data_IF_422487264338
#
_entry.id   IF_422487264338
#
_cell.length_a   1.000
_cell.length_b   1.000
_cell.length_c   1.000
_cell.angle_alpha   90.00
_cell.angle_beta   90.00
_cell.angle_gamma   90.00
#
_symmetry.space_group_name_H-M   'P 1'
#
loop_
_entity.id
_entity.type
_entity.pdbx_description
1 polymer ?
#
# COMPACT_ATOMS: atom_id res chain seq x y z
N UNK A 1 -4.05 -6.80 -21.70
CA UNK A 1 -4.47 -8.23 -21.53
C UNK A 1 -4.90 -8.09 -20.28
N UNK A 2 -5.96 -7.97 -19.71
CA UNK A 2 -6.44 -7.60 -17.79
C UNK A 2 -5.88 -9.24 -17.43
N UNK A 3 -4.55 -9.03 -16.02
CA UNK A 3 -4.48 -10.40 -15.57
C UNK A 3 -5.81 -10.86 -14.97
N UNK A 4 -6.10 -12.23 -15.04
CA UNK A 4 -7.08 -12.90 -13.87
C UNK A 4 -6.05 -13.44 -12.88
N UNK A 5 -6.19 -12.39 -11.76
CA UNK A 5 -5.56 -12.26 -10.87
C UNK A 5 -6.73 -13.41 -9.99
N UNK A 6 -6.36 -14.20 -9.61
CA UNK A 6 -7.04 -15.05 -8.32
C UNK A 6 -6.40 -15.44 -7.22
N UNK A 7 -6.70 -15.02 -5.98
CA UNK A 7 -5.91 -14.70 -4.09
C UNK A 7 -6.62 -13.48 -3.52
N UNK A 8 -5.65 -13.56 -2.62
CA UNK A 8 -5.90 -12.04 -1.66
C UNK A 8 -4.84 -11.19 -1.88
N UNK A 9 -5.26 -10.09 -1.61
CA UNK A 9 -4.51 -8.92 -1.71
C UNK A 9 -4.24 -8.39 -0.25
N UNK A 10 -3.68 -8.15 0.15
CA UNK A 10 -3.19 -6.86 1.64
C UNK A 10 -2.83 -5.99 1.15
N UNK A 11 -3.47 -4.96 2.04
CA UNK A 11 -3.64 -3.27 1.48
C UNK A 11 -2.91 -3.20 3.78
N UNK A 12 -1.59 -2.06 3.54
CA UNK A 12 -0.87 -2.01 5.02
C UNK A 12 -0.89 -0.75 4.89
N UNK A 13 -1.42 0.06 6.11
CA UNK A 13 -1.09 1.44 6.51
C UNK A 13 -0.44 1.71 8.22
N UNK A 14 0.77 1.23 7.86
CA UNK A 14 2.15 1.05 9.46
C UNK A 14 1.48 2.52 10.38
N UNK A 15 0.30 2.38 11.36
CA UNK A 15 0.35 3.85 12.42
C UNK A 15 1.46 2.99 13.45
N UNK A 16 1.19 3.57 14.76
CA UNK A 16 1.92 3.22 15.54
C UNK A 16 0.73 3.48 16.85
N UNK A 17 0.95 2.26 17.70
CA UNK A 17 0.06 2.55 19.24
C UNK A 17 -1.33 2.30 18.95
N UNK A 18 -1.50 0.83 18.01
CA UNK A 18 -2.96 0.82 17.93
C UNK A 18 -3.52 1.49 16.67
N UNK A 19 -2.86 1.67 16.02
CA UNK A 19 -2.99 1.96 14.29
C UNK A 19 -2.45 1.34 13.41
N UNK A 20 -2.85 0.49 13.61
CA UNK A 20 -2.16 -0.36 12.44
C UNK A 20 -3.34 -0.44 11.05
N UNK A 21 -3.37 -0.32 10.12
CA UNK A 21 -4.72 -0.13 8.91
C UNK A 21 -3.98 -1.38 8.45
N UNK A 22 -5.48 -2.21 8.34
CA UNK A 22 -5.00 -3.71 7.60
C UNK A 22 -6.08 -3.63 6.05
N UNK A 23 -5.80 -3.79 5.34
CA UNK A 23 -7.53 -4.05 4.42
C UNK A 23 -6.94 -5.81 3.45
N UNK A 24 -7.88 -6.66 3.71
CA UNK A 24 -7.94 -7.32 2.60
C UNK A 24 -8.67 -7.65 1.48
N UNK A 25 -8.00 -7.91 0.52
CA UNK A 25 -8.81 -8.33 -0.55
C UNK A 25 -8.77 -9.48 -1.17
N UNK A 26 -10.33 -10.09 -1.80
CA UNK A 26 -10.43 -11.51 -1.94
C UNK A 26 -10.90 -11.23 -3.46
N UNK A 27 -9.89 -11.52 -4.78
CA UNK A 27 -10.11 -11.74 -6.11
C UNK A 27 -10.19 -12.91 -6.40
N UNK A 28 -11.54 -12.90 -7.37
CA UNK A 28 -11.46 -14.24 -8.80
C UNK A 28 -11.67 -14.08 -9.49
N UNK A 29 -10.60 -14.15 -10.78
CA UNK A 29 -10.71 -14.01 -12.03
C UNK A 29 -10.46 -12.49 -12.18
N UNK A 30 -9.71 -11.49 -11.37
CA UNK A 30 -9.95 -9.98 -11.50
C UNK A 30 -10.91 -8.92 -11.02
N UNK A 31 -11.88 -10.26 -10.62
CA UNK A 31 -13.29 -9.61 -9.94
C UNK A 31 -13.07 -9.72 -8.04
N UNK A 32 -13.58 -8.09 -7.72
CA UNK A 32 -13.84 -8.50 -6.35
C UNK A 32 -14.87 -9.48 -6.05
N UNK A 33 -14.69 -10.17 -4.64
CA UNK A 33 -15.70 -11.17 -4.36
C UNK A 33 -15.59 -10.46 -2.94
N UNK A 34 -14.89 -10.36 -2.21
CA UNK A 34 -14.65 -9.32 -0.77
C UNK A 34 -13.82 -8.91 -0.12
N UNK A 35 -14.10 -7.89 0.25
CA UNK A 35 -13.18 -7.16 1.61
C UNK A 35 -13.06 -6.86 2.65
N UNK A 36 -12.17 -6.76 3.31
CA UNK A 36 -12.51 -6.52 4.89
C UNK A 36 -11.56 -5.33 5.12
N UNK A 37 -12.13 -4.72 6.64
CA UNK A 37 -10.30 -3.60 6.95
C UNK A 37 -10.54 -3.96 8.44
N UNK A 38 -9.98 -3.97 9.40
CA UNK A 38 -9.61 -3.87 10.57
C UNK A 38 -8.13 -3.11 11.23
N UNK A 39 -8.40 -2.16 12.12
CA UNK A 39 -7.28 -1.70 12.84
C UNK A 39 -6.63 -2.71 14.35
N UNK A 40 -5.46 -2.72 13.81
CA UNK A 40 -4.76 -3.63 14.74
C UNK A 40 -3.57 -3.00 15.81
N UNK A 41 -3.46 -4.02 16.51
CA UNK A 41 -2.18 -2.97 17.61
C UNK A 41 -1.07 -2.88 17.68
N UNK A 42 -0.51 -3.58 16.73
CA UNK A 42 0.67 -3.53 15.88
C UNK A 42 1.49 -4.36 14.98
N UNK A 43 2.49 -3.97 14.26
CA UNK A 43 2.98 -4.88 12.93
C UNK A 43 3.44 -6.33 13.59
N UNK A 44 2.94 -7.31 14.83
CA UNK A 44 3.20 -8.37 14.26
C UNK A 44 2.09 -8.79 14.16
N UNK A 45 0.82 -8.54 15.04
CA UNK A 45 -0.36 -8.87 14.26
C UNK A 45 -0.34 -9.11 12.71
N UNK A 46 -0.30 -7.94 12.41
CA UNK A 46 0.09 -7.58 10.72
C UNK A 46 0.79 -8.81 9.80
N UNK A 47 2.04 -8.91 10.30
CA UNK A 47 2.96 -9.80 9.67
C UNK A 47 2.07 -11.47 10.19
N UNK A 48 1.41 -11.82 11.49
CA UNK A 48 1.09 -12.94 11.49
C UNK A 48 0.28 -13.12 10.38
N UNK A 49 -0.82 -12.58 10.32
CA UNK A 49 -2.17 -12.51 9.19
C UNK A 49 -1.80 -12.50 8.01
N UNK A 50 -0.75 -12.09 7.52
CA UNK A 50 -0.33 -11.68 5.97
C UNK A 50 0.69 -13.19 5.48
N UNK A 51 1.07 -13.71 6.91
CA UNK A 51 1.84 -14.99 7.06
C UNK A 51 0.63 -16.64 6.68
N UNK A 52 0.18 -16.07 7.25
CA UNK A 52 -1.15 -17.24 7.38
C UNK A 52 -2.42 -17.09 6.64
N UNK A 53 -1.67 -16.17 5.31
CA UNK A 53 -2.90 -15.90 4.02
C UNK A 53 -2.31 -16.71 3.21
N UNK A 54 -2.49 -18.42 3.31
CA UNK A 54 -2.24 -18.95 1.87
C UNK A 54 -2.26 -18.68 0.34
N UNK A 55 -3.15 -17.84 0.56
CA UNK A 55 -3.98 -17.38 -1.38
C UNK A 55 -3.28 -16.08 -1.39
N UNK A 56 -2.36 -15.34 -0.63
CA UNK A 56 -1.74 -14.23 -0.72
C UNK A 56 -1.39 -13.98 -1.97
N UNK A 57 -1.31 -13.45 -3.05
CA UNK A 57 -0.74 -12.91 -4.30
C UNK A 57 0.15 -11.64 -4.37
N UNK A 58 -0.47 -10.43 -3.71
CA UNK A 58 -0.06 -9.28 -3.46
C UNK A 58 0.00 -8.47 -2.39
N UNK A 59 0.93 -7.54 -1.91
CA UNK A 59 0.87 -6.83 -0.95
C UNK A 59 1.07 -5.38 -1.28
N UNK A 60 0.10 -4.39 -0.90
CA UNK A 60 0.37 -2.98 -1.09
C UNK A 60 0.52 -2.42 0.13
N UNK A 61 1.89 -1.57 0.29
CA UNK A 61 2.32 -0.97 1.87
C UNK A 61 2.67 0.78 1.68
N UNK A 62 2.23 1.50 2.90
CA UNK A 62 2.57 2.45 2.89
C UNK A 62 3.35 2.81 3.65
N UNK A 63 4.75 2.58 2.87
CA UNK A 63 5.89 2.53 3.26
C UNK A 63 6.80 3.09 2.43
N UNK A 64 8.49 2.75 2.96
CA UNK A 64 9.80 2.95 1.99
C UNK A 64 9.75 1.27 1.44
N UNK A 65 9.74 0.93 0.14
CA UNK A 65 10.09 -0.12 -0.38
C UNK A 65 11.35 0.06 -1.09
N UNK A 66 12.69 1.47 -0.81
CA UNK A 66 13.77 1.70 -1.73
C UNK A 66 14.20 2.77 -0.92
N UNK A 67 15.29 2.59 -0.90
CA UNK A 67 16.53 3.37 0.23
C UNK A 67 16.84 3.98 -0.90
N UNK A 68 16.71 5.77 -0.98
CA UNK A 68 17.72 6.44 -1.91
C UNK A 68 18.58 7.29 -1.31
N UNK A 69 19.84 7.40 -1.69
CA UNK A 69 20.84 8.10 -1.59
C UNK A 69 20.62 9.61 -2.03
N UNK A 70 19.97 9.57 -3.13
CA UNK A 70 19.43 11.03 -3.78
C UNK A 70 19.01 11.98 -3.45
N UNK A 71 19.09 13.25 -3.66
CA UNK A 71 19.00 14.59 -2.78
C UNK A 71 17.59 14.02 -2.44
N UNK A 72 18.10 15.00 -0.60
CA UNK A 72 17.02 14.48 0.13
C UNK A 72 16.35 13.22 0.47
N UNK A 73 16.92 12.41 -0.25
CA UNK A 73 16.31 10.87 -0.24
C UNK A 73 15.43 10.88 -0.99
N UNK A 74 14.52 11.48 -1.41
CA UNK A 74 13.47 10.95 -2.69
C UNK A 74 14.02 9.79 -3.30
N UNK A 75 12.92 8.98 -3.26
CA UNK A 75 12.79 7.76 -4.09
C UNK A 75 12.31 8.06 -5.38
N UNK A 76 12.27 7.08 -6.66
CA UNK A 76 11.95 6.50 -7.49
C UNK A 76 10.51 7.31 -7.93
N UNK A 77 9.77 6.40 -6.73
CA UNK A 77 8.66 6.47 -6.70
C UNK A 77 7.98 7.81 -6.45
N UNK A 78 8.44 8.58 -5.40
CA UNK A 78 8.21 9.96 -4.98
C UNK A 78 8.24 10.87 -6.38
N UNK A 79 9.71 10.89 -6.76
CA UNK A 79 9.86 12.07 -8.30
C UNK A 79 8.93 11.39 -9.24
N UNK A 80 8.61 10.35 -9.40
CA UNK A 80 7.43 10.18 -10.58
C UNK A 80 6.17 10.72 -9.93
N UNK A 81 5.54 10.64 -8.50
CA UNK A 81 4.57 11.24 -8.76
C UNK A 81 4.60 12.49 -8.57
N UNK A 82 5.64 13.07 -7.89
CA UNK A 82 5.53 14.71 -7.62
C UNK A 82 5.39 15.19 -9.19
N UNK A 83 6.21 14.88 -10.27
CA UNK A 83 6.11 14.86 -11.71
C UNK A 83 4.98 15.22 -12.31
N UNK A 84 4.60 13.72 -11.89
CA UNK A 84 2.70 13.86 -12.71
C UNK A 84 2.20 14.43 -12.10
N UNK A 85 1.69 14.41 -10.72
CA UNK A 85 0.81 14.84 -9.88
C UNK A 85 0.89 16.41 -8.86
N UNK A 86 1.46 17.43 -9.60
CA UNK A 86 2.26 18.51 -9.30
C UNK A 86 0.96 18.82 -8.12
N UNK A 87 -0.31 19.05 -8.35
CA UNK A 87 -1.21 19.43 -7.99
C UNK A 87 -1.53 19.18 -6.35
N UNK A 88 -1.14 17.83 -6.15
CA UNK A 88 -0.96 16.77 -4.64
C UNK A 88 0.40 16.76 -4.54
N UNK A 89 1.13 17.50 -5.18
CA UNK A 89 3.16 16.86 -4.67
C UNK A 89 3.24 17.03 -2.74
N UNK A 90 2.96 17.93 -2.45
CA UNK A 90 3.10 18.45 -1.03
C UNK A 90 2.48 17.34 -0.10
N UNK A 91 1.62 16.18 -0.79
CA UNK A 91 1.11 14.76 0.01
C UNK A 91 2.43 13.35 -0.01
N UNK A 92 3.14 14.33 -0.79
CA UNK A 92 4.51 13.12 -0.82
C UNK A 92 5.54 13.58 -0.49
N UNK A 93 5.83 13.02 1.25
CA UNK A 93 6.39 13.20 1.80
C UNK A 93 8.09 12.53 1.63
N UNK A 94 8.76 13.21 2.06
CA UNK A 94 10.47 12.20 2.24
C UNK A 94 10.77 11.77 3.10
N UNK A 95 11.41 10.85 2.87
CA UNK A 95 11.98 10.01 4.03
C UNK A 95 12.30 10.88 5.16
N UNK A 96 12.88 11.13 4.86
CA UNK A 96 13.26 12.22 6.24
C UNK A 96 12.46 12.70 6.90
N UNK A 97 10.99 13.07 6.50
CA UNK A 97 9.78 13.68 7.32
C UNK A 97 8.80 12.99 7.61
N UNK A 98 9.00 11.08 7.35
CA UNK A 98 8.25 10.31 7.75
C UNK A 98 8.28 9.70 8.83
N UNK A 99 7.18 8.93 9.38
CA UNK A 99 7.03 9.03 10.88
C UNK A 99 7.64 7.46 10.74
N UNK A 100 8.63 7.56 12.37
CA UNK A 100 9.16 5.96 12.45
C UNK A 100 8.24 4.81 11.96
N UNK A 101 7.11 4.94 12.27
CA UNK A 101 5.97 3.39 12.13
C UNK A 101 6.00 3.54 10.68
N UNK A 102 5.73 4.33 9.65
CA UNK A 102 6.00 4.45 8.15
C UNK A 102 6.95 3.46 7.69
N UNK A 103 8.47 3.98 8.18
CA UNK A 103 9.90 3.19 8.06
C UNK A 103 9.96 1.83 8.61
N UNK A 104 9.58 2.05 9.95
CA UNK A 104 9.79 0.97 10.83
C UNK A 104 8.81 -0.83 10.23
N UNK A 105 7.50 0.00 10.68
CA UNK A 105 6.59 -1.54 11.03
C UNK A 105 5.83 -2.04 9.70
N UNK A 106 6.26 -0.74 8.53
CA UNK A 106 6.21 -1.21 6.70
C UNK A 106 7.08 -2.15 6.33
N UNK A 107 8.38 -1.44 6.73
CA UNK A 107 9.79 -2.78 6.47
C UNK A 107 9.55 -3.73 7.21
N UNK A 108 9.59 -4.27 8.36
CA UNK A 108 9.61 -5.21 9.12
C UNK A 108 8.53 -6.22 8.75
N UNK A 109 7.22 -6.01 7.90
CA UNK A 109 6.46 -7.00 7.12
C UNK A 109 7.01 -7.12 5.68
N UNK A 110 7.48 -5.76 4.81
CA UNK A 110 8.41 -6.39 3.99
C UNK A 110 9.24 -7.34 3.91
N UNK A 111 10.49 -7.33 4.65
CA UNK A 111 11.37 -7.87 5.09
C UNK A 111 10.94 -9.83 5.60
N UNK A 112 9.95 -9.94 6.13
CA UNK A 112 9.00 -10.93 6.80
C UNK A 112 8.65 -11.57 6.00
N UNK A 113 7.83 -10.87 4.97
CA UNK A 113 6.88 -11.32 3.79
C UNK A 113 7.95 -12.01 2.69
N UNK A 114 9.27 -11.37 2.24
CA UNK A 114 10.39 -11.98 1.31
C UNK A 114 11.08 -12.52 1.97
N UNK A 115 11.03 -13.04 3.16
CA UNK A 115 12.46 -13.98 3.51
C UNK A 115 11.64 -15.59 3.48
N UNK A 116 9.86 -15.21 3.18
CA UNK A 116 9.00 -16.61 3.64
C UNK A 116 8.42 -16.60 2.18
N UNK A 117 8.25 -15.74 1.13
CA UNK A 117 7.71 -15.90 -0.39
C UNK A 117 8.51 -14.68 -1.12
N UNK A 118 9.32 -14.98 -1.19
CA UNK A 118 9.91 -14.23 -2.43
C UNK A 118 9.15 -14.25 -3.78
N UNK A 119 8.22 -14.93 -3.92
CA UNK A 119 7.39 -14.79 -5.21
C UNK A 119 6.43 -13.40 -5.33
N UNK A 120 5.95 -13.33 -3.96
CA UNK A 120 4.67 -12.26 -3.60
C UNK A 120 5.18 -10.94 -4.42
N UNK A 121 3.97 -10.89 -5.28
CA UNK A 121 4.21 -8.87 -5.62
C UNK A 121 4.31 -7.72 -4.49
N UNK A 122 5.18 -7.40 -4.61
CA UNK A 122 5.14 -6.56 -2.98
C UNK A 122 5.28 -4.75 -3.69
N UNK A 123 4.11 -4.08 -3.67
CA UNK A 123 4.00 -2.81 -4.15
C UNK A 123 3.84 -1.72 -3.64
N UNK A 124 4.74 -0.31 -3.16
CA UNK A 124 4.62 0.31 -2.19
C UNK A 124 3.37 1.38 -2.66
N UNK A 125 2.51 2.10 -1.97
CA UNK A 125 1.27 2.42 -2.28
C UNK A 125 1.52 3.77 -1.18
N UNK A 126 0.93 4.62 -2.03
CA UNK A 126 0.24 6.03 -1.57
C UNK A 126 -0.84 6.83 -1.77
N UNK A 127 -1.92 6.47 -0.93
CA UNK A 127 -3.62 6.29 -0.82
C UNK A 127 -3.73 7.73 -0.89
N UNK A 128 -2.81 8.89 -0.09
CA UNK A 128 -3.66 10.04 -0.57
C UNK A 128 -3.42 10.68 -2.25
N UNK A 129 -2.41 10.21 -2.93
CA UNK A 129 -2.34 10.86 -4.44
C UNK A 129 -3.16 9.54 -4.99
N UNK A 130 -3.45 8.15 -4.73
CA UNK A 130 -5.07 7.87 -5.03
C UNK A 130 -5.84 8.19 -5.27
N UNK A 131 -6.49 8.75 -3.73
CA UNK A 131 -7.53 9.50 -3.34
C UNK A 131 -7.87 10.75 -3.86
N UNK A 132 -6.92 11.31 -4.37
CA UNK A 132 -6.94 12.48 -5.19
C UNK A 132 -7.42 12.34 -6.79
N UNK A 133 -6.81 11.17 -6.87
CA UNK A 133 -6.06 10.86 -8.52
C UNK A 133 -8.30 10.37 -8.79
N UNK A 134 -8.81 9.40 -7.94
CA UNK A 134 -9.94 8.95 -7.77
C UNK A 134 -11.21 10.06 -7.74
N UNK A 135 -11.01 11.10 -6.73
CA UNK A 135 -11.76 11.84 -7.00
C UNK A 135 -12.05 13.03 -8.00
N UNK A 136 -10.94 13.02 -8.78
CA UNK A 136 -10.91 13.51 -9.78
C UNK A 136 -11.40 12.87 -10.89
N UNK A 137 -11.15 12.10 -11.18
CA UNK A 137 -11.90 10.94 -12.52
C UNK A 137 -13.38 10.92 -11.95
N UNK A 138 -13.70 10.36 -10.94
CA UNK A 138 -15.17 10.59 -10.06
C UNK A 138 -15.70 12.03 -10.56
N UNK A 139 -15.51 12.62 -10.41
CA UNK A 139 -15.84 14.10 -11.07
C UNK A 139 -16.20 14.11 -12.47
N UNK A 140 -15.24 13.51 -13.38
CA UNK A 140 -15.47 13.30 -14.38
C UNK A 140 -16.55 12.22 -14.56
N UNK A 141 -16.40 11.17 -14.23
CA UNK A 141 -17.08 10.26 -14.27
C UNK A 141 -18.16 9.80 -13.25
N UNK A 142 -19.71 11.08 -13.54
CA UNK A 142 -20.57 11.13 -12.80
C UNK A 142 -21.61 10.05 -12.78
N UNK A 143 -21.35 8.98 -11.87
CA UNK A 143 -21.85 7.88 -11.26
C UNK A 143 -23.28 8.12 -11.00
N UNK A 144 -24.08 7.71 -12.55
CA UNK A 144 -25.81 8.08 -12.20
C UNK A 144 -25.84 6.72 -11.13
N UNK A 145 -26.49 7.25 -10.11
CA UNK A 145 -26.87 6.50 -8.95
C UNK A 145 -28.57 6.12 -9.43
N UNK A 146 -28.40 4.64 -9.30
CA UNK A 146 -29.80 4.15 -9.44
C UNK A 146 -30.22 4.01 -7.91
#
# INVERSE_FOLDING_TARGET
MIMRITGTIIGYDPGGNKHHGLTKLVLDNGSIQEWTTETLDNAEQVIKIAQEQRSLVAVGVDTLTCWSTGKSGWRPADRWLRQKYREVQNSIVTPNFLCGSMSLNGMALLVSLRNQRPELFITETHPKVLLWFLERENTTMKIKKT
#
